data_IF_079571885486
#
_entry.id   IF_079571885486
#
_cell.length_a   1.000
_cell.length_b   1.000
_cell.length_c   1.000
_cell.angle_alpha   90.00
_cell.angle_beta   90.00
_cell.angle_gamma   90.00
#
_symmetry.space_group_name_H-M   'P 1'
#
loop_
_entity.id
_entity.type
_entity.pdbx_description
1 polymer ?
#
# COMPACT_ATOMS: atom_id res chain seq x y z
N UNK A 1 12.83 12.67 21.05
CA UNK A 1 12.87 11.37 20.73
C UNK A 1 11.33 10.92 21.58
N UNK A 2 11.45 11.07 22.64
CA UNK A 2 10.44 10.13 23.14
C UNK A 2 8.86 10.80 22.61
N UNK A 3 8.18 11.83 22.14
CA UNK A 3 7.15 12.81 22.17
C UNK A 3 7.10 12.70 20.57
N UNK A 4 8.59 12.35 19.50
CA UNK A 4 8.64 12.32 18.61
C UNK A 4 7.62 11.02 17.71
N UNK A 5 8.11 9.73 18.40
CA UNK A 5 7.75 8.47 18.34
C UNK A 5 6.44 8.62 18.90
N UNK A 6 5.70 8.70 19.84
CA UNK A 6 4.48 9.16 20.46
C UNK A 6 3.92 9.58 19.51
N UNK A 7 3.88 10.90 18.65
CA UNK A 7 3.27 11.48 17.51
C UNK A 7 3.06 10.56 16.32
N UNK A 8 4.30 9.97 15.82
CA UNK A 8 4.04 9.09 14.80
C UNK A 8 3.38 7.91 14.75
N UNK A 9 3.42 7.45 16.12
CA UNK A 9 2.80 6.17 16.02
C UNK A 9 1.07 6.66 16.94
N UNK A 10 1.36 7.73 16.88
CA UNK A 10 -0.04 8.11 17.68
C UNK A 10 -0.97 8.51 15.65
N UNK A 11 -0.10 8.90 15.07
CA UNK A 11 -0.68 9.42 13.86
C UNK A 11 -0.55 8.13 13.15
N UNK A 12 0.25 6.87 13.17
CA UNK A 12 -0.39 5.98 12.00
C UNK A 12 -1.28 5.15 12.89
N UNK A 13 -1.76 4.93 13.73
CA UNK A 13 -2.90 4.44 14.55
C UNK A 13 -4.17 5.05 13.65
N UNK A 14 -4.04 6.45 14.01
CA UNK A 14 -5.56 7.76 13.33
C UNK A 14 -5.43 7.35 11.90
N UNK A 15 -4.45 6.99 11.02
CA UNK A 15 -4.56 6.98 9.81
C UNK A 15 -4.89 5.18 8.84
N UNK A 16 -4.53 4.14 10.46
CA UNK A 16 -4.99 3.24 9.83
C UNK A 16 -6.70 3.28 10.09
N UNK A 17 -6.70 3.26 11.13
CA UNK A 17 -8.32 3.83 11.48
C UNK A 17 -9.02 4.43 10.14
N UNK A 18 -9.04 5.47 9.75
CA UNK A 18 -9.19 6.07 9.16
C UNK A 18 -9.47 5.36 7.62
N UNK A 19 -8.62 4.22 7.69
CA UNK A 19 -8.08 3.89 6.20
C UNK A 19 -9.25 2.74 6.19
N UNK A 20 -9.89 1.94 7.20
CA UNK A 20 -10.44 0.85 7.37
C UNK A 20 -11.79 1.51 7.68
N UNK A 21 -12.12 2.86 7.98
CA UNK A 21 -13.58 3.05 7.90
C UNK A 21 -14.18 3.09 6.57
N UNK A 22 -13.15 2.94 5.27
CA UNK A 22 -13.54 3.04 3.49
C UNK A 22 -14.56 2.19 3.57
N UNK A 23 -15.54 2.34 2.74
CA UNK A 23 -16.98 1.48 2.52
C UNK A 23 -16.64 0.33 1.97
N UNK A 24 -15.58 0.35 0.70
CA UNK A 24 -14.94 -1.08 0.54
C UNK A 24 -14.63 -2.23 1.60
N UNK A 25 -13.29 -1.55 2.13
CA UNK A 25 -12.51 -2.12 3.27
C UNK A 25 -13.72 -2.58 4.50
N UNK A 26 -14.79 -1.73 4.69
CA UNK A 26 -16.10 -1.95 5.54
C UNK A 26 -16.94 -3.22 5.41
N UNK A 27 -16.87 -3.49 3.62
CA UNK A 27 -17.92 -4.34 3.12
C UNK A 27 -17.04 -5.58 3.20
N UNK A 28 -15.48 -5.32 2.73
CA UNK A 28 -14.84 -6.91 2.91
C UNK A 28 -14.74 -7.13 4.13
N UNK A 29 -14.51 -6.79 5.50
CA UNK A 29 -14.49 -7.10 6.68
C UNK A 29 -16.36 -8.06 7.19
N UNK A 30 -17.02 -7.05 6.45
CA UNK A 30 -18.59 -7.93 6.78
C UNK A 30 -18.84 -8.78 6.13
N UNK A 31 -17.96 -9.32 4.79
CA UNK A 31 -18.09 -10.23 3.86
C UNK A 31 -19.40 -10.32 2.91
N UNK A 32 -19.74 -8.36 2.70
CA UNK A 32 -20.55 -7.83 1.52
C UNK A 32 -20.06 -7.77 0.03
N UNK A 33 -18.42 -7.72 0.25
CA UNK A 33 -18.36 -7.16 -1.46
C UNK A 33 -18.34 -8.69 -1.99
N UNK A 34 -18.33 -8.01 -3.23
CA UNK A 34 -18.67 -9.38 -4.08
C UNK A 34 -16.96 -9.30 -4.64
N UNK A 35 -17.03 -10.70 -5.48
CA UNK A 35 -15.69 -11.39 -6.24
C UNK A 35 -15.01 -10.17 -7.32
N UNK A 36 -16.15 -9.93 -8.37
CA UNK A 36 -15.57 -9.26 -9.11
C UNK A 36 -15.57 -7.88 -8.71
N UNK A 37 -15.86 -7.32 -7.92
CA UNK A 37 -14.94 -5.83 -7.46
C UNK A 37 -14.49 -6.07 -6.38
N UNK A 38 -13.80 -6.96 -5.77
CA UNK A 38 -12.16 -7.48 -5.39
C UNK A 38 -11.42 -7.95 -6.49
N UNK A 39 -11.69 -8.51 -7.53
CA UNK A 39 -11.03 -8.66 -9.12
C UNK A 39 -10.34 -7.09 -9.58
N UNK A 40 -11.65 -6.11 -9.52
CA UNK A 40 -10.99 -5.28 -10.18
C UNK A 40 -10.26 -4.69 -9.26
N UNK A 41 -10.16 -4.32 -8.32
CA UNK A 41 -9.22 -4.48 -6.87
C UNK A 41 -7.63 -4.80 -6.88
N UNK A 42 -7.67 -6.04 -7.43
CA UNK A 42 -6.52 -6.69 -7.68
C UNK A 42 -5.74 -6.19 -8.71
N UNK A 43 -6.68 -5.91 -9.88
CA UNK A 43 -5.92 -5.50 -11.24
C UNK A 43 -5.45 -3.91 -11.03
N UNK A 44 -5.86 -3.03 -10.32
CA UNK A 44 -5.63 -1.58 -9.78
C UNK A 44 -4.80 -2.12 -8.67
N UNK A 45 -4.30 -2.87 -7.82
CA UNK A 45 -3.51 -2.55 -7.04
C UNK A 45 -2.05 -3.40 -7.64
N UNK A 46 -2.37 -4.11 -8.52
CA UNK A 46 -1.20 -4.58 -9.12
C UNK A 46 -0.31 -3.66 -10.11
N UNK A 47 -1.89 -2.57 -10.36
CA UNK A 47 -0.69 -1.39 -11.36
C UNK A 47 -0.31 -0.62 -10.34
N UNK A 48 -0.35 -0.32 -9.11
CA UNK A 48 0.53 0.21 -7.57
C UNK A 48 1.28 -0.57 -7.96
N UNK A 49 1.60 -1.42 -7.22
CA UNK A 49 2.52 -2.48 -6.37
C UNK A 49 3.77 -2.82 -7.78
N UNK A 50 3.63 -2.63 -9.10
CA UNK A 50 4.50 -3.12 -10.01
C UNK A 50 5.76 -1.97 -9.91
N UNK A 51 4.99 -0.82 -9.29
CA UNK A 51 6.15 0.79 -9.00
C UNK A 51 7.10 0.17 -7.89
N UNK A 52 6.93 -0.59 -6.67
CA UNK A 52 6.96 -0.75 -5.53
C UNK A 52 8.47 -0.59 -5.21
N UNK A 53 9.19 -1.37 -5.63
CA UNK A 53 10.61 -1.02 -6.29
C UNK A 53 11.17 0.00 -6.74
N UNK A 54 10.47 0.85 -7.29
CA UNK A 54 11.00 2.17 -8.10
C UNK A 54 10.74 3.38 -7.18
N UNK A 55 9.59 3.09 -6.28
CA UNK A 55 9.48 4.18 -4.92
C UNK A 55 10.57 3.77 -4.04
N UNK A 56 11.22 3.09 -3.67
CA UNK A 56 11.75 2.38 -2.35
C UNK A 56 13.25 2.97 -3.56
N UNK A 57 13.45 3.06 -4.77
CA UNK A 57 14.74 3.32 -5.38
C UNK A 57 15.00 4.79 -5.18
N UNK A 58 13.85 5.30 -5.43
CA UNK A 58 13.31 7.40 -5.62
C UNK A 58 13.83 7.85 -4.05
N UNK A 59 13.54 7.04 -3.43
CA UNK A 59 13.38 6.84 -1.54
C UNK A 59 14.49 7.50 -1.26
N UNK A 60 15.15 6.09 -1.72
CA UNK A 60 16.99 5.96 -1.84
C UNK A 60 18.11 7.27 -1.96
N UNK A 61 17.38 7.63 -3.05
CA UNK A 61 18.08 8.35 -4.17
C UNK A 61 18.13 10.02 -3.10
N UNK A 62 17.58 10.29 -2.07
CA UNK A 62 17.27 11.36 -1.49
C UNK A 62 17.73 11.69 0.21
N UNK A 63 18.25 9.90 0.34
CA UNK A 63 18.59 9.97 2.23
C UNK A 63 20.21 10.70 2.39
N UNK A 64 20.20 11.46 3.29
CA UNK A 64 20.98 12.08 3.60
C UNK A 64 22.37 10.99 3.93
N UNK A 65 22.63 9.77 4.19
CA UNK A 65 23.75 9.25 4.31
C UNK A 65 23.55 7.52 3.98
N UNK A 66 24.24 7.12 3.81
CA UNK A 66 24.54 5.23 3.12
C UNK A 66 24.39 4.38 4.14
N UNK A 67 24.06 4.84 5.33
CA UNK A 67 23.48 4.43 6.94
C UNK A 67 22.25 4.17 6.40
N UNK A 68 21.35 4.78 6.04
CA UNK A 68 19.62 5.13 6.06
C UNK A 68 19.36 4.41 4.60
N UNK A 69 20.45 4.32 3.29
CA UNK A 69 20.52 3.71 2.67
C UNK A 69 20.77 2.34 2.71
N UNK A 70 21.59 2.00 3.12
CA UNK A 70 21.80 0.41 3.54
C UNK A 70 20.29 -0.40 4.79
N UNK A 71 19.78 0.78 5.28
CA UNK A 71 18.92 -0.08 6.32
C UNK A 71 17.43 -0.32 5.31
N UNK A 72 17.22 0.81 4.57
CA UNK A 72 16.28 0.64 3.64
C UNK A 72 16.08 -0.28 2.63
N UNK A 73 17.87 -0.59 2.13
CA UNK A 73 17.83 -1.93 1.36
C UNK A 73 17.49 -3.37 1.90
N UNK A 74 17.29 -3.29 2.89
CA UNK A 74 16.26 -4.41 3.36
C UNK A 74 15.23 -4.98 2.79
N UNK A 75 14.48 -4.11 2.95
CA UNK A 75 12.92 -4.11 2.43
C UNK A 75 13.13 -4.27 0.53
N UNK A 76 13.74 -3.13 -0.06
CA UNK A 76 14.36 -3.35 -1.71
C UNK A 76 14.88 -5.02 -1.75
N UNK A 77 15.30 -5.19 -1.46
CA UNK A 77 16.23 -7.05 -1.23
C UNK A 77 15.19 -7.94 -1.27
N UNK A 78 14.61 -7.45 -0.31
CA UNK A 78 12.77 -8.49 0.05
C UNK A 78 11.66 -8.46 -0.95
N UNK A 79 11.76 -7.47 -1.57
CA UNK A 79 10.61 -6.92 -2.96
C UNK A 79 11.41 -7.73 -3.75
N UNK A 80 12.65 -7.67 -4.17
CA UNK A 80 13.61 -8.25 -5.42
C UNK A 80 13.35 -9.76 -5.18
N UNK A 81 13.15 -10.71 -4.24
CA UNK A 81 13.65 -11.86 -3.80
C UNK A 81 14.98 -12.38 -3.99
N UNK A 82 15.82 -11.38 -2.96
CA UNK A 82 17.20 -11.20 -3.21
C UNK A 82 17.68 -11.92 -1.75
N UNK A 83 16.26 -11.74 -0.63
CA UNK A 83 16.59 -11.80 0.70
C UNK A 83 16.76 -13.48 1.19
N UNK A 84 17.35 -14.30 1.93
CA UNK A 84 17.85 -15.86 2.16
C UNK A 84 16.42 -16.36 2.26
N UNK A 85 15.52 -15.56 3.32
CA UNK A 85 14.14 -16.16 3.30
C UNK A 85 12.94 -15.47 2.45
N UNK A 86 12.85 -14.81 1.76
CA UNK A 86 12.28 -14.40 0.56
C UNK A 86 12.99 -14.36 -1.05
N UNK A 87 13.21 -15.49 -1.43
CA UNK A 87 13.56 -15.83 -3.02
C UNK A 87 13.22 -15.78 -3.97
N UNK A 88 12.12 -14.68 -3.67
CA UNK A 88 10.69 -14.64 -4.97
C UNK A 88 10.84 -13.09 -4.99
N UNK A 89 10.25 -12.53 -6.32
CA UNK A 89 10.11 -11.33 -6.10
C UNK A 89 9.26 -10.74 -5.99
N UNK A 90 8.85 -10.04 -4.77
CA UNK A 90 6.97 -10.00 -5.25
C UNK A 90 6.09 -9.86 -6.34
N UNK A 91 6.71 -9.28 -7.18
CA UNK A 91 5.84 -8.48 -8.29
C UNK A 91 5.39 -10.08 -8.71
N UNK A 92 6.19 -11.04 -8.85
CA UNK A 92 5.67 -12.42 -9.44
C UNK A 92 4.97 -13.13 -8.60
N UNK A 93 5.25 -13.21 -7.61
CA UNK A 93 4.07 -13.73 -6.68
C UNK A 93 2.51 -12.96 -6.35
N UNK A 94 2.77 -11.47 -6.85
CA UNK A 94 1.50 -11.19 -7.48
C UNK A 94 0.96 -11.51 -8.64
N UNK A 95 1.57 -11.76 -9.70
CA UNK A 95 1.29 -11.96 -11.25
C UNK A 95 0.76 -13.51 -10.79
N UNK A 96 1.60 -14.71 -10.26
CA UNK A 96 0.85 -15.63 -10.33
C UNK A 96 -0.82 -16.00 -9.24
N UNK A 97 -0.72 -14.90 -8.69
CA UNK A 97 -2.23 -14.85 -7.96
C UNK A 97 -3.47 -14.53 -8.67
N UNK A 98 -2.55 -13.08 -9.53
CA UNK A 98 -3.73 -12.83 -10.76
C UNK A 98 -4.26 -13.62 -11.69
N UNK A 99 -3.23 -14.62 -12.25
CA UNK A 99 -3.68 -15.93 -12.70
C UNK A 99 -4.61 -16.64 -12.42
N UNK A 100 -4.53 -17.09 -11.08
CA UNK A 100 -5.19 -17.69 -10.30
C UNK A 100 -7.04 -17.24 -10.42
N UNK A 101 -7.29 -16.38 -10.73
CA UNK A 101 -8.62 -15.53 -10.55
C UNK A 101 -8.68 -15.04 -12.24
N UNK A 102 -8.08 -15.81 -12.91
CA UNK A 102 -8.14 -15.58 -14.31
C UNK A 102 -7.81 -13.96 -15.09
N UNK A 103 -7.15 -13.52 -13.72
CA UNK A 103 -6.51 -11.70 -14.45
C UNK A 103 -5.01 -11.81 -15.19
N UNK A 104 -4.97 -10.53 -15.57
CA UNK A 104 -3.76 -9.75 -16.45
C UNK A 104 -4.22 -8.41 -16.16
N UNK A 105 -2.48 -7.72 -15.95
CA UNK A 105 -2.39 -6.46 -15.95
C UNK A 105 -2.00 -6.23 -17.69
N UNK A 106 -1.88 -7.19 -18.20
CA UNK A 106 -1.65 -6.77 -19.64
C UNK A 106 -2.56 -6.29 -20.26
N UNK A 107 -2.46 -5.15 -21.03
CA UNK A 107 -3.75 -3.76 -21.23
C UNK A 107 -4.60 -3.43 -19.95
N UNK A 108 -4.19 -3.74 -18.71
CA UNK A 108 -5.32 -3.07 -17.71
C UNK A 108 -4.91 -1.35 -17.58
N UNK A 109 -5.60 -0.92 -17.43
CA UNK A 109 -5.50 0.65 -17.16
C UNK A 109 -5.62 1.15 -16.16
N UNK A 110 -5.26 1.99 -15.47
CA UNK A 110 -4.92 2.78 -13.94
C UNK A 110 -6.57 3.33 -13.93
N UNK A 111 -7.31 3.13 -13.01
CA UNK A 111 -8.23 4.19 -12.78
C UNK A 111 -7.39 5.60 -12.33
N UNK A 112 -8.85 6.43 -12.25
CA UNK A 112 -8.35 7.97 -11.83
C UNK A 112 -7.80 7.72 -10.45
N UNK A 113 -8.36 7.03 -9.34
CA UNK A 113 -7.46 7.42 -8.02
C UNK A 113 -6.13 6.51 -8.32
N UNK A 114 -6.34 5.18 -8.85
CA UNK A 114 -4.79 4.62 -8.98
C UNK A 114 -3.68 5.23 -9.56
N UNK A 115 -4.10 6.36 -10.69
CA UNK A 115 -3.27 7.41 -10.87
C UNK A 115 -2.48 8.23 -10.05
N UNK A 116 -4.04 8.84 -9.26
CA UNK A 116 -3.66 9.62 -8.10
C UNK A 116 -2.71 8.89 -7.64
N UNK A 117 -2.67 7.99 -7.03
CA UNK A 117 -1.57 7.00 -5.61
C UNK A 117 -0.81 7.02 -6.00
N UNK A 118 -0.72 6.17 -7.42
CA UNK A 118 1.20 6.36 -7.64
C UNK A 118 1.41 7.71 -8.05
N UNK A 119 0.88 8.59 -8.65
CA UNK A 119 1.49 9.99 -8.32
C UNK A 119 1.56 10.32 -7.15
N UNK A 120 1.13 10.42 -6.40
CA UNK A 120 1.10 10.68 -5.33
C UNK A 120 2.49 9.73 -4.29
N UNK A 121 2.46 9.21 -4.45
CA UNK A 121 3.66 8.37 -3.74
C UNK A 121 5.19 8.49 -4.84
N UNK A 122 5.20 8.71 -5.98
CA UNK A 122 6.23 8.80 -6.96
C UNK A 122 6.67 10.39 -6.18
N UNK A 123 5.19 11.72 -6.23
CA UNK A 123 6.27 12.96 -5.93
C UNK A 123 6.61 12.77 -4.54
N UNK A 124 6.42 12.53 -3.35
CA UNK A 124 6.91 12.15 -2.50
C UNK A 124 8.29 11.56 -2.23
N UNK A 125 8.52 10.41 -2.92
CA UNK A 125 9.60 9.24 -2.75
C UNK A 125 10.27 10.79 -3.46
N UNK A 126 10.45 11.28 -4.31
CA UNK A 126 11.14 12.26 -5.26
C UNK A 126 11.45 13.44 -4.55
N UNK A 127 10.88 13.73 -3.91
CA UNK A 127 10.98 15.10 -3.02
C UNK A 127 12.49 15.12 -3.01
N UNK A 128 13.03 16.53 -2.93
CA UNK A 128 14.58 16.59 -2.78
C UNK A 128 14.68 16.52 -0.76
N UNK A 129 13.51 16.59 -0.20
CA UNK A 129 13.36 17.00 1.54
C UNK A 129 12.94 15.06 1.61
N UNK A 130 14.03 14.34 1.88
CA UNK A 130 13.70 12.78 2.39
C UNK A 130 12.73 12.64 3.41
N UNK A 131 12.24 13.84 4.13
CA UNK A 131 11.18 13.68 5.34
C UNK A 131 9.50 13.29 4.48
N UNK A 132 9.17 14.14 3.43
CA UNK A 132 8.40 13.36 2.73
C UNK A 132 8.02 12.08 1.95
N UNK A 133 8.96 11.92 1.49
CA UNK A 133 8.99 10.12 0.96
C UNK A 133 8.98 9.09 2.10
N UNK A 134 9.66 9.59 3.29
CA UNK A 134 9.46 8.64 4.64
C UNK A 134 8.02 8.51 4.96
N UNK A 135 7.54 9.46 5.35
CA UNK A 135 6.29 10.02 5.76
C UNK A 135 5.72 9.39 4.73
N UNK A 136 5.74 8.98 3.85
CA UNK A 136 4.67 8.24 2.66
C UNK A 136 4.97 7.35 2.24
N UNK A 137 6.40 6.59 2.79
CA UNK A 137 6.49 4.81 2.93
C UNK A 137 5.66 4.25 4.02
N UNK A 138 6.26 4.91 5.06
CA UNK A 138 5.92 4.65 6.28
C UNK A 138 4.68 4.93 6.89
N UNK A 139 3.93 5.67 6.50
CA UNK A 139 2.06 6.05 7.33
C UNK A 139 1.37 5.83 6.21
N UNK A 140 1.45 6.57 4.95
CA UNK A 140 0.84 6.19 3.67
C UNK A 140 1.19 5.00 3.52
N UNK A 141 1.64 3.75 3.58
CA UNK A 141 1.88 2.70 3.00
C UNK A 141 2.47 0.87 3.81
N UNK A 142 3.49 1.72 3.96
CA UNK A 142 4.10 0.28 5.05
C UNK A 142 2.87 -0.44 6.55
N UNK A 143 2.79 0.83 6.85
CA UNK A 143 2.40 0.88 8.45
C UNK A 143 0.55 0.66 8.40
N UNK A 144 0.30 0.57 6.68
CA UNK A 144 -1.46 0.43 6.71
C UNK A 144 -1.73 -0.96 6.35
N UNK A 145 -0.21 -2.06 5.40
CA UNK A 145 -0.39 -2.89 4.61
C UNK A 145 -0.74 -4.52 5.75
N UNK A 146 -0.49 -4.49 6.56
CA UNK A 146 -0.85 -5.79 7.49
C UNK A 146 -2.27 -5.25 8.16
N UNK A 147 -3.20 -4.31 7.96
CA UNK A 147 -4.78 -3.95 8.42
C UNK A 147 -5.39 -3.87 7.09
N UNK A 148 -4.80 -2.86 6.23
CA UNK A 148 -5.70 -3.80 5.26
C UNK A 148 -5.51 -4.86 4.24
N UNK A 149 -4.60 -5.26 4.15
CA UNK A 149 -4.71 -6.54 3.63
C UNK A 149 -5.70 -7.39 4.63
N UNK A 150 -5.48 -7.64 5.57
CA UNK A 150 -6.12 -8.84 6.42
C UNK A 150 -8.00 -8.26 5.89
N UNK A 151 -7.68 -7.09 6.17
CA UNK A 151 -9.54 -6.50 5.63
C UNK A 151 -9.62 -7.22 4.41
N UNK A 152 -8.77 -6.99 3.59
CA UNK A 152 -8.89 -7.72 1.66
C UNK A 152 -8.87 -9.15 1.66
N UNK A 153 -7.91 -9.90 2.52
CA UNK A 153 -8.33 -11.31 2.92
C UNK A 153 -9.67 -11.81 3.67
N UNK A 154 -10.26 -11.19 4.30
CA UNK A 154 -11.52 -11.32 4.98
C UNK A 154 -12.95 -11.59 3.51
N UNK A 155 -12.43 -10.31 3.17
CA UNK A 155 -13.58 -10.44 1.80
C UNK A 155 -13.21 -11.29 1.12
N UNK A 156 -12.29 -11.80 0.64
CA UNK A 156 -11.91 -12.81 -0.23
C UNK A 156 -12.41 -13.98 0.07
N UNK A 157 -11.90 -14.36 1.50
CA UNK A 157 -12.23 -15.50 2.20
C UNK A 157 -14.16 -15.56 2.45
N UNK A 158 -14.54 -14.39 2.47
CA UNK A 158 -16.17 -14.06 2.37
C UNK A 158 -16.57 -14.76 0.79
N UNK A 159 -15.97 -14.99 -0.28
CA UNK A 159 -16.25 -14.96 -1.65
C UNK A 159 -15.70 -16.60 -1.79
N UNK A 160 -15.07 -17.46 -0.97
CA UNK A 160 -14.71 -18.87 -0.77
C UNK A 160 -13.15 -19.18 -1.20
N UNK A 161 -12.82 -18.16 -1.15
CA UNK A 161 -11.38 -17.99 -1.71
C UNK A 161 -10.45 -18.65 -0.68
N UNK A 162 -9.66 -19.56 -1.02
CA UNK A 162 -9.28 -20.41 -0.50
C UNK A 162 -7.15 -19.71 0.00
N UNK A 163 -6.54 -19.75 1.15
CA UNK A 163 -5.30 -19.31 1.61
C UNK A 163 -4.12 -19.27 1.01
N UNK A 164 -4.43 -20.34 -0.27
CA UNK A 164 -3.02 -20.44 -0.74
C UNK A 164 -3.38 -19.49 -2.23
N UNK A 165 -4.61 -19.21 -2.43
CA UNK A 165 -5.04 -18.53 -3.74
C UNK A 165 -4.52 -16.86 -3.30
N UNK A 166 -4.12 -16.34 -2.21
CA UNK A 166 -3.83 -15.08 -2.13
C UNK A 166 -2.64 -14.66 -1.05
N UNK A 167 -1.24 -15.48 -1.73
CA UNK A 167 0.02 -15.66 -1.26
C UNK A 167 0.82 -14.43 -0.74
N UNK A 168 0.68 -13.57 -1.75
CA UNK A 168 0.85 -12.55 -1.60
C UNK A 168 0.40 -11.14 -0.51
N UNK A 169 -1.01 -11.66 -0.16
CA UNK A 169 -1.35 -10.72 0.74
C UNK A 169 -0.83 -11.28 2.24
N UNK A 170 -1.21 -12.75 2.29
CA UNK A 170 -0.72 -13.73 3.50
C UNK A 170 0.54 -13.35 3.74
N UNK A 171 1.61 -13.34 2.91
CA UNK A 171 2.92 -13.29 3.05
C UNK A 171 2.81 -11.93 4.30
N UNK A 172 2.41 -10.38 3.61
CA UNK A 172 2.56 -8.84 3.93
C UNK A 172 1.35 -9.42 5.70
N UNK A 173 1.13 -9.79 5.72
CA UNK A 173 0.17 -9.95 7.00
C UNK A 173 0.64 -10.62 8.45
N UNK A 174 1.28 -12.02 7.28
CA UNK A 174 2.17 -13.29 8.65
C UNK A 174 3.26 -13.21 9.33
N UNK A 175 3.70 -12.31 8.17
CA UNK A 175 5.31 -11.63 8.29
C UNK A 175 5.07 -10.74 8.58
N UNK A 176 5.41 -10.09 10.14
CA UNK A 176 5.83 -9.16 10.39
C UNK A 176 7.32 -8.78 10.21
N UNK A 177 7.58 -8.17 9.06
CA UNK A 177 8.77 -8.01 8.70
C UNK A 177 9.41 -6.80 9.41
N UNK A 178 8.78 -5.58 9.89
CA UNK A 178 9.66 -4.78 10.56
C UNK A 178 9.55 -3.19 9.45
N UNK A 179 9.51 -3.46 8.24
CA UNK A 179 9.84 -2.69 7.15
C UNK A 179 9.56 -1.02 8.06
N UNK A 180 7.85 -0.95 8.69
CA UNK A 180 7.07 0.36 8.76
C UNK A 180 8.05 0.74 10.39
N UNK A 181 8.32 -0.14 10.93
CA UNK A 181 9.61 0.17 11.47
C UNK A 181 11.11 0.76 11.85
N UNK A 182 11.73 0.07 10.54
CA UNK A 182 12.64 0.45 10.40
C UNK A 182 12.74 1.79 9.54
N UNK A 183 11.37 2.36 9.04
CA UNK A 183 11.43 3.37 8.40
C UNK A 183 10.79 4.76 9.35
N UNK A 184 10.25 4.37 10.02
CA UNK A 184 9.94 5.18 11.22
C UNK A 184 11.64 5.22 12.76
N UNK A 185 12.08 4.59 12.31
CA UNK A 185 13.54 4.59 12.75
C UNK A 185 14.08 5.72 12.38
N UNK A 186 14.29 5.66 11.00
CA UNK A 186 15.31 6.47 10.07
C UNK A 186 14.35 7.74 10.26
N UNK A 187 13.16 8.11 10.14
CA UNK A 187 12.29 9.53 10.60
C UNK A 187 12.54 9.93 11.77
N UNK A 188 13.22 8.91 12.99
CA UNK A 188 12.94 9.57 14.40
C UNK A 188 14.36 9.96 14.52
N UNK A 189 15.70 9.16 13.48
CA UNK A 189 16.84 10.19 13.30
C UNK A 189 16.61 11.53 12.69
N UNK A 190 15.82 11.42 11.30
CA UNK A 190 16.27 12.89 10.55
C UNK A 190 15.49 13.58 11.79
N UNK A 191 14.34 13.32 12.06
CA UNK A 191 13.88 14.67 12.85
C UNK A 191 14.91 15.15 14.50
N UNK A 192 15.69 14.34 14.92
CA UNK A 192 16.48 14.44 16.29
C UNK A 192 17.35 15.90 15.74
N UNK A 193 17.34 15.95 13.98
CA UNK A 193 18.61 17.03 13.74
C UNK A 193 17.51 18.23 13.49
N UNK A 194 16.56 18.14 13.60
CA UNK A 194 15.11 19.15 12.95
C UNK A 194 13.56 18.92 13.25
N UNK A 195 13.48 19.24 13.79
CA UNK A 195 11.88 18.98 14.09
C UNK A 195 11.03 19.66 13.21
N UNK A 196 11.33 20.57 12.42
CA UNK A 196 10.41 20.82 11.39
C UNK A 196 10.42 19.80 10.05
N UNK A 197 10.64 18.38 10.74
CA UNK A 197 10.43 17.18 9.44
C UNK A 197 9.61 16.57 10.11
N UNK A 198 9.44 16.32 11.16
CA UNK A 198 8.05 15.44 11.69
C UNK A 198 6.59 16.31 10.63
N UNK A 199 6.61 17.53 10.66
CA UNK A 199 5.47 17.74 9.82
C UNK A 199 5.26 17.60 8.57
N UNK A 200 6.29 17.67 7.87
CA UNK A 200 6.72 16.63 6.70
C UNK A 200 6.22 15.78 6.40
N UNK A 201 6.85 14.95 7.07
CA UNK A 201 6.39 13.45 7.43
C UNK A 201 4.81 13.32 7.45
N UNK A 202 4.24 14.20 8.60
CA UNK A 202 2.70 13.62 8.96
C UNK A 202 1.83 14.27 7.57
N UNK A 203 2.61 15.24 6.80
CA UNK A 203 1.64 15.41 5.56
C UNK A 203 1.65 14.72 4.89
N UNK A 204 2.87 14.35 4.52
CA UNK A 204 3.14 13.55 3.13
C UNK A 204 2.43 11.96 3.60
N UNK A 205 2.30 11.57 5.45
CA UNK A 205 1.66 10.34 4.83
C UNK A 205 0.09 10.55 5.08
N UNK A 206 -0.75 11.79 5.68
CA UNK A 206 -1.43 12.15 5.20
C UNK A 206 -2.48 12.08 3.84
N UNK A 207 -1.51 12.83 2.84
CA UNK A 207 -1.46 12.78 1.49
C UNK A 207 -1.70 11.27 0.98
N UNK A 208 -0.65 10.74 1.15
CA UNK A 208 -1.19 9.43 0.78
C UNK A 208 -1.98 8.93 0.71
N UNK A 209 -2.54 9.19 2.21
CA UNK A 209 -3.67 7.80 2.87
C UNK A 209 -4.96 8.51 2.02
N UNK A 210 -5.07 9.74 1.46
CA UNK A 210 -6.32 10.72 0.94
C UNK A 210 -6.10 9.85 -0.48
N UNK A 211 -4.80 9.84 -1.14
CA UNK A 211 -4.54 9.21 -2.60
C UNK A 211 -5.40 7.69 -2.17
N UNK A 212 -5.13 7.06 -1.26
CA UNK A 212 -5.21 5.63 -1.22
C UNK A 212 -7.17 5.68 -1.00
N UNK A 213 -7.71 6.23 -0.24
CA UNK A 213 -8.86 6.11 -0.08
C UNK A 213 -9.75 6.39 -1.79
N UNK A 214 -9.04 7.84 -2.25
CA UNK A 214 -9.71 8.05 -3.90
C UNK A 214 -9.32 6.42 -4.60
N UNK A 215 -8.22 5.72 -4.72
CA UNK A 215 -8.37 4.46 -4.97
C UNK A 215 -9.28 3.63 -4.92
N UNK A 216 -9.48 3.60 -3.76
CA UNK A 216 -10.63 2.45 -3.46
C UNK A 216 -12.19 2.98 -3.56
N UNK A 217 -12.38 4.81 -3.49
CA UNK A 217 -13.73 5.31 -3.92
C UNK A 217 -13.50 5.19 -5.60
N UNK A 218 -12.62 4.89 -6.38
CA UNK A 218 -12.68 4.26 -7.80
C UNK A 218 -13.18 3.08 -8.16
N UNK A 219 -12.58 2.40 -6.95
CA UNK A 219 -12.99 1.11 -7.45
C UNK A 219 -14.29 1.11 -7.22
N UNK A 220 -14.90 1.29 -6.36
CA UNK A 220 -16.18 1.21 -5.89
C UNK A 220 -17.24 1.70 -7.09
N UNK A 221 -16.85 3.23 -7.64
CA UNK A 221 -17.74 3.88 -8.60
C UNK A 221 -17.34 2.64 -9.73
N UNK A 222 -16.25 2.57 -10.44
CA UNK A 222 -16.31 1.90 -11.16
C UNK A 222 -16.79 0.44 -11.26
N UNK A 223 -16.89 -0.25 -10.37
CA UNK A 223 -17.71 -1.43 -9.99
C UNK A 223 -19.55 -1.32 -10.08
N UNK A 224 -19.78 -0.22 -9.65
CA UNK A 224 -20.93 0.02 -9.52
C UNK A 224 -21.60 0.32 -10.77
N UNK A 225 -20.84 1.26 -11.85
CA UNK A 225 -20.96 1.45 -13.12
C UNK A 225 -21.24 0.42 -14.37
N UNK A 226 -19.89 -0.45 -13.94
CA UNK A 226 -20.55 -1.55 -14.69
C UNK A 226 -21.49 -2.68 -14.36
N UNK A 227 -21.91 -2.40 -13.25
CA UNK A 227 -22.81 -2.96 -13.02
C UNK A 227 -24.53 -2.58 -13.00
N UNK A 228 -24.38 -1.29 -13.23
CA UNK A 228 -25.50 -0.73 -13.66
C UNK A 228 -25.39 -0.84 -15.39
N UNK A 229 -24.36 -1.01 -15.90
CA UNK A 229 -24.02 -1.16 -17.51
C UNK A 229 -24.62 -2.88 -17.81
N UNK A 230 -24.78 -3.61 -16.58
CA UNK A 230 -24.80 -5.07 -16.95
C UNK A 230 -26.30 -5.13 -16.60
N UNK A 231 -27.27 -4.54 -16.20
CA UNK A 231 -28.55 -4.57 -16.12
C UNK A 231 -29.55 -4.72 -17.58
N UNK A 232 -30.09 -5.62 -18.01
CA UNK A 232 -30.78 -5.43 -19.27
C UNK A 232 -32.04 -4.31 -18.61
N UNK A 233 -32.62 -3.12 -19.79
CA UNK A 233 -33.71 -1.98 -19.54
C UNK A 233 -34.95 -3.05 -19.07
N UNK A 234 -35.27 -2.96 -17.87
CA UNK A 234 -36.25 -3.49 -17.10
C UNK A 234 -37.61 -2.98 -18.40
N UNK A 235 -37.26 -3.61 -19.39
CA UNK A 235 -38.96 -3.21 -20.44
C UNK A 235 -40.08 -4.16 -20.48
#
# INVERSE_FOLDING_TARGET
MNLQIETLEATKLALIERTRKHSFLARCRAGTVTLDELKLMLVQQGLYSTYFTRYLCAMMANLPSNQEVLALAENLFEELGLAPDSPRPHYLIYRDMLEHFGLTLERARPLPGTRQLIDAMFANCRDPNPARGLGALCLGAEALVPAVYSDILAGFSACGAQPEELEFFRIHVECDDGHAETIRDIMVQLAAGDNDQIDQMLEAGRHLVDARLAFFSSIETAHHLAWVAAEPEAA
#
